data_IF_624689304527
#
_entry.id   IF_624689304527
#
_cell.length_a   1.000
_cell.length_b   1.000
_cell.length_c   1.000
_cell.angle_alpha   90.00
_cell.angle_beta   90.00
_cell.angle_gamma   90.00
#
_symmetry.space_group_name_H-M   'P 1'
#
loop_
_entity.id
_entity.type
_entity.pdbx_description
1 polymer ?
#
# COMPACT_ATOMS: atom_id res chain seq x y z
N UNK A 1 11.12 -19.65 4.05
CA UNK A 1 11.16 -18.44 5.01
C UNK A 1 11.38 -16.94 4.44
N UNK A 2 10.24 -16.39 4.16
CA UNK A 2 10.66 -14.90 3.87
C UNK A 2 11.24 -14.02 4.75
N UNK A 3 12.71 -13.55 5.09
CA UNK A 3 12.95 -12.75 5.58
C UNK A 3 12.28 -11.69 5.93
N UNK A 4 11.99 -11.33 7.47
CA UNK A 4 11.30 -10.23 7.98
C UNK A 4 12.46 -9.10 8.15
N UNK A 5 11.94 -7.87 7.11
CA UNK A 5 12.70 -6.87 7.59
C UNK A 5 11.87 -6.01 7.87
N UNK A 6 11.67 -5.90 9.43
CA UNK A 6 10.95 -4.78 9.91
C UNK A 6 11.58 -3.23 9.89
N UNK A 7 13.05 -2.83 8.99
CA UNK A 7 13.24 -1.59 8.45
C UNK A 7 13.50 -1.49 7.21
N UNK A 8 12.54 -2.51 6.64
CA UNK A 8 12.41 -1.89 5.03
C UNK A 8 11.34 -1.22 4.86
N UNK A 9 11.58 -0.22 4.39
CA UNK A 9 10.66 1.02 3.97
C UNK A 9 10.09 0.95 3.12
N UNK A 10 8.10 1.10 3.63
CA UNK A 10 7.72 1.02 2.61
C UNK A 10 6.87 2.52 2.57
N UNK A 11 5.97 2.72 1.18
CA UNK A 11 4.90 4.04 1.48
C UNK A 11 3.22 3.67 0.79
N UNK A 12 2.79 4.54 1.33
CA UNK A 12 1.29 4.98 0.76
C UNK A 12 0.98 5.61 -0.21
N UNK A 13 0.26 5.05 -0.84
CA UNK A 13 -0.11 5.96 -2.38
C UNK A 13 -1.73 5.47 -2.81
N UNK A 14 -2.54 7.19 -3.15
CA UNK A 14 -3.67 6.57 -3.46
C UNK A 14 -4.06 5.98 -5.18
N UNK A 15 -4.30 5.06 -4.93
CA UNK A 15 -4.65 4.45 -6.82
C UNK A 15 -6.21 5.03 -7.47
N UNK A 16 -6.21 5.21 -8.75
CA UNK A 16 -7.21 5.56 -9.41
C UNK A 16 -8.18 4.12 -9.36
N UNK A 17 -9.09 4.48 -9.16
CA UNK A 17 -10.01 3.09 -9.38
C UNK A 17 -10.64 3.64 -10.85
N UNK A 18 -10.53 2.63 -11.44
CA UNK A 18 -10.89 2.33 -13.14
C UNK A 18 -12.04 3.18 -13.47
N UNK A 19 -12.84 3.50 -12.75
CA UNK A 19 -14.08 3.32 -12.70
C UNK A 19 -15.14 4.73 -11.90
N UNK A 20 -13.99 5.56 -11.30
CA UNK A 20 -14.31 6.74 -10.36
C UNK A 20 -13.60 7.40 -9.63
N UNK A 21 -13.87 8.41 -8.96
CA UNK A 21 -13.38 9.67 -8.56
C UNK A 21 -13.10 8.79 -6.75
N UNK A 22 -13.41 7.99 -6.61
CA UNK A 22 -13.40 7.96 -5.01
C UNK A 22 -12.19 6.89 -4.84
N UNK A 23 -10.62 7.20 -4.04
CA UNK A 23 -9.89 6.20 -4.28
C UNK A 23 -9.21 5.36 -3.35
N UNK A 24 -8.65 4.15 -3.41
CA UNK A 24 -8.25 3.19 -2.38
C UNK A 24 -6.81 3.90 -2.05
N UNK A 25 -6.45 3.44 -0.71
CA UNK A 25 -4.77 3.95 -0.44
C UNK A 25 -4.39 2.23 -0.40
N UNK A 26 -2.98 2.36 -1.46
CA UNK A 26 -2.69 1.26 -1.39
C UNK A 26 -1.33 1.39 -1.09
N UNK A 27 -0.51 0.32 -0.21
CA UNK A 27 0.60 0.06 0.40
C UNK A 27 1.45 -0.37 -0.93
N UNK A 28 3.17 0.49 -0.91
CA UNK A 28 4.03 -0.75 -1.51
C UNK A 28 5.69 -0.04 -0.92
N UNK A 29 6.72 -1.70 -1.31
CA UNK A 29 7.76 -1.15 -1.06
C UNK A 29 8.74 0.15 -1.25
N UNK A 30 8.87 -0.08 -0.35
CA UNK A 30 10.61 1.12 -1.05
C UNK A 30 10.49 2.68 -0.33
N UNK A 31 11.03 3.63 -0.70
CA UNK A 31 10.65 5.15 -0.73
C UNK A 31 9.75 5.33 -1.61
N UNK A 32 8.93 6.34 -1.43
CA UNK A 32 7.91 7.38 -2.37
C UNK A 32 8.81 7.72 -3.91
N UNK A 33 8.68 6.76 -4.86
CA UNK A 33 9.40 7.49 -6.29
C UNK A 33 9.30 8.55 -6.55
N UNK A 34 9.77 9.39 -7.53
CA UNK A 34 8.99 10.33 -8.40
C UNK A 34 7.57 10.59 -8.89
N UNK A 35 6.87 11.44 -9.26
CA UNK A 35 5.87 11.67 -9.83
C UNK A 35 5.92 10.95 -11.24
N UNK A 36 4.98 9.92 -11.93
CA UNK A 36 4.63 8.87 -12.96
C UNK A 36 5.51 8.02 -13.27
N UNK A 37 6.25 7.72 -12.06
CA UNK A 37 6.95 6.61 -12.03
C UNK A 37 6.10 4.89 -11.81
N UNK A 38 6.01 4.01 -12.35
CA UNK A 38 5.15 3.08 -12.15
C UNK A 38 5.64 1.98 -11.02
N UNK A 39 4.68 1.93 -10.52
CA UNK A 39 4.96 1.04 -9.11
C UNK A 39 3.96 0.07 -9.21
N UNK A 40 4.42 -1.12 -8.53
CA UNK A 40 3.12 -2.22 -8.19
C UNK A 40 3.01 -2.33 -7.19
N UNK A 41 1.60 -2.45 -6.27
CA UNK A 41 1.40 -2.37 -4.84
C UNK A 41 1.44 -3.65 -4.57
N UNK A 42 1.36 -3.84 -3.08
CA UNK A 42 1.77 -5.55 -2.57
C UNK A 42 0.30 -6.18 -2.65
N UNK A 43 -0.77 -5.45 -3.21
CA UNK A 43 -1.92 -6.52 -3.43
C UNK A 43 -1.75 -6.91 -5.04
N UNK A 44 -0.84 -6.28 -5.75
CA UNK A 44 -0.62 -6.32 -7.01
C UNK A 44 -1.47 -5.20 -8.06
N UNK A 45 -1.98 -4.39 -7.57
CA UNK A 45 -2.12 -3.58 -8.56
C UNK A 45 -1.07 -2.29 -9.01
N UNK A 46 -1.00 -2.32 -10.02
CA UNK A 46 -0.12 -1.15 -10.87
C UNK A 46 -0.81 0.17 -10.85
N UNK A 47 -0.09 1.18 -10.59
CA UNK A 47 -0.12 2.42 -10.72
C UNK A 47 1.06 3.44 -11.16
N UNK A 48 0.75 4.62 -11.41
CA UNK A 48 1.75 5.53 -11.75
C UNK A 48 1.71 6.45 -10.69
N UNK A 49 2.81 7.21 -9.89
CA UNK A 49 3.12 8.03 -8.77
C UNK A 49 1.77 9.22 -9.23
N UNK A 50 0.88 10.05 -8.38
CA UNK A 50 0.69 11.16 -9.01
C UNK A 50 1.40 11.94 -8.69
N UNK A 51 1.35 13.26 -9.31
CA UNK A 51 1.65 14.48 -9.36
C UNK A 51 1.72 15.22 -8.07
N UNK A 52 2.27 15.90 -7.66
CA UNK A 52 1.63 16.86 -6.36
C UNK A 52 0.18 17.39 -6.34
N UNK A 53 -0.23 17.89 -7.39
CA UNK A 53 -1.68 18.76 -7.54
C UNK A 53 -2.49 17.24 -8.03
N UNK A 54 -2.35 16.39 -8.95
CA UNK A 54 -3.38 15.50 -8.87
C UNK A 54 -3.49 15.01 -7.57
N UNK A 55 -2.83 15.15 -6.74
CA UNK A 55 -2.52 14.65 -5.46
C UNK A 55 -3.58 15.16 -4.75
N UNK A 56 -2.99 16.46 -4.48
CA UNK A 56 -4.03 17.76 -3.61
C UNK A 56 -5.43 17.73 -4.04
N UNK A 57 -6.24 17.01 -4.97
CA UNK A 57 -7.36 17.15 -5.23
C UNK A 57 -8.07 15.17 -4.79
N UNK A 58 -6.89 14.43 -4.55
CA UNK A 58 -7.75 12.89 -4.21
C UNK A 58 -8.44 13.09 -2.95
N UNK A 59 -9.40 12.43 -3.54
CA UNK A 59 -10.61 11.92 -1.74
C UNK A 59 -10.60 10.08 -1.37
N UNK A 60 -9.41 9.74 -0.55
CA UNK A 60 -9.15 8.97 -0.08
C UNK A 60 -10.97 8.09 0.07
N UNK A 61 -11.09 6.96 0.06
CA UNK A 61 -12.10 6.06 0.76
C UNK A 61 -11.91 5.62 2.03
N UNK A 62 -10.68 4.12 1.54
CA UNK A 62 -10.74 3.24 2.10
C UNK A 62 -8.61 2.72 2.11
N UNK A 63 -7.96 2.15 2.94
CA UNK A 63 -6.94 1.32 3.01
C UNK A 63 -7.38 -0.12 2.29
N UNK A 64 -6.44 -0.24 1.34
CA UNK A 64 -6.57 -1.70 0.69
C UNK A 64 -6.21 -2.78 1.45
N UNK A 65 -7.09 -3.97 2.42
CA UNK A 65 -6.79 -4.88 3.21
C UNK A 65 -5.83 -5.67 2.73
N UNK A 66 -5.81 -6.03 1.60
CA UNK A 66 -4.16 -7.07 1.74
C UNK A 66 -2.85 -6.16 1.59
N UNK A 67 -2.93 -4.98 1.86
CA UNK A 67 -1.92 -4.19 1.51
C UNK A 67 -1.50 -3.84 2.74
N UNK A 68 -2.55 -3.70 3.86
CA UNK A 68 -2.16 -3.65 5.09
C UNK A 68 -2.03 -5.04 5.68
N UNK A 69 -2.34 -6.02 5.28
CA UNK A 69 -1.67 -7.49 5.59
C UNK A 69 -0.53 -7.15 5.52
N UNK A 70 0.00 -7.25 4.56
CA UNK A 70 1.50 -7.16 3.89
C UNK A 70 2.03 -5.90 4.56
N UNK A 71 1.69 -4.68 4.86
CA UNK A 71 2.43 -4.12 5.64
C UNK A 71 2.68 -4.64 7.16
N UNK A 72 1.60 -5.27 7.56
CA UNK A 72 1.81 -5.85 8.87
C UNK A 72 2.35 -6.84 8.72
N UNK A 73 2.70 -8.16 7.96
CA UNK A 73 3.78 -9.12 7.84
C UNK A 73 5.02 -8.81 7.41
N UNK A 74 5.27 -7.58 7.07
CA UNK A 74 6.33 -6.82 7.06
C UNK A 74 7.19 -6.23 8.09
N UNK A 75 6.54 -5.83 8.99
CA UNK A 75 6.44 -5.38 9.93
C UNK A 75 7.23 -6.36 11.20
N UNK A 76 5.87 -7.13 11.28
CA UNK A 76 6.38 -8.25 12.53
C UNK A 76 6.70 -9.21 11.70
N UNK A 77 6.52 -9.72 10.80
CA UNK A 77 6.62 -11.17 10.83
C UNK A 77 5.53 -12.40 10.38
N UNK A 78 4.39 -11.61 10.93
CA UNK A 78 2.75 -12.67 11.43
C UNK A 78 1.88 -12.28 10.49
N UNK A 79 1.35 -13.03 10.32
CA UNK A 79 -0.10 -12.77 9.63
C UNK A 79 -1.02 -12.03 10.32
N UNK A 80 -1.90 -11.39 9.86
CA UNK A 80 -2.74 -10.74 10.41
C UNK A 80 -4.36 -11.08 10.21
N UNK A 81 -5.47 -11.61 10.66
CA UNK A 81 -5.14 -11.50 12.38
C UNK A 81 -3.83 -12.75 12.76
N UNK A 82 -3.36 -11.96 13.80
CA UNK A 82 -2.54 -13.09 14.23
C UNK A 82 -2.93 -14.55 14.69
N UNK A 83 -2.66 -15.45 14.52
CA UNK A 83 -3.48 -16.61 14.79
C UNK A 83 -3.52 -17.30 16.48
N UNK A 84 -2.78 -16.20 17.37
CA UNK A 84 -2.82 -16.27 18.77
C UNK A 84 -4.27 -15.50 19.18
N UNK A 85 -4.84 -15.24 18.50
CA UNK A 85 -5.94 -14.11 19.01
C UNK A 85 -7.55 -15.03 19.91
N UNK A 86 -7.11 -16.24 19.41
CA UNK A 86 -8.35 -17.54 19.89
C UNK A 86 -8.06 -18.88 20.56
N UNK A 87 -7.15 -18.23 21.49
CA UNK A 87 -6.28 -18.42 23.31
C UNK A 87 -7.02 -18.18 24.16
#
# INVERSE_FOLDING_TARGET
MALVNPGAPLFWEAIAPENGLIWNRHGAPGIRPDPGTRVTAFCGAEFRIPTPNARAVIRLQRTCLRCADHAWKLRTGLDWPPSDLHR
#
